data_IF_196945346344
#
_entry.id   IF_196945346344
#
_cell.length_a   1.000
_cell.length_b   1.000
_cell.length_c   1.000
_cell.angle_alpha   90.00
_cell.angle_beta   90.00
_cell.angle_gamma   90.00
#
_symmetry.space_group_name_H-M   'P 1'
#
loop_
_entity.id
_entity.type
_entity.pdbx_description
1 polymer ?
#
# COMPACT_ATOMS: atom_id res chain seq x y z
N UNK A 1 2.28 4.63 -0.57
CA UNK A 1 2.87 5.07 -1.67
C UNK A 1 2.18 4.40 -2.52
N UNK A 2 1.84 5.24 -3.99
CA UNK A 2 1.08 4.82 -4.89
C UNK A 2 1.97 4.78 -6.30
N UNK A 3 2.66 3.76 -7.10
CA UNK A 3 3.22 3.62 -7.97
C UNK A 3 3.13 3.27 -9.12
N UNK A 4 3.42 4.72 -10.29
CA UNK A 4 2.83 4.47 -11.75
C UNK A 4 4.18 4.67 -12.55
N UNK A 5 4.19 4.89 -13.91
CA UNK A 5 5.36 5.16 -15.09
C UNK A 5 5.47 6.43 -14.50
N UNK A 6 4.70 7.56 -14.36
CA UNK A 6 5.10 8.64 -13.95
C UNK A 6 5.70 9.05 -12.47
N UNK A 7 5.18 8.23 -11.41
CA UNK A 7 5.30 8.35 -10.28
C UNK A 7 5.89 6.77 -9.23
N UNK A 8 6.74 7.14 -9.33
CA UNK A 8 8.12 6.14 -8.66
C UNK A 8 9.04 6.78 -7.92
N UNK A 9 9.31 5.90 -7.07
CA UNK A 9 10.55 6.19 -5.84
C UNK A 9 12.00 6.14 -7.04
N UNK A 10 12.28 5.53 -7.83
CA UNK A 10 13.32 5.42 -8.63
C UNK A 10 14.02 6.68 -9.51
N UNK A 11 12.92 7.66 -9.75
CA UNK A 11 12.88 8.96 -10.03
C UNK A 11 12.36 10.03 -9.29
N UNK A 12 12.10 9.82 -8.28
CA UNK A 12 12.46 10.79 -7.18
C UNK A 12 10.82 11.57 -7.15
N UNK A 13 9.85 10.98 -8.12
CA UNK A 13 8.70 11.62 -8.26
C UNK A 13 7.32 10.72 -7.55
N UNK A 14 7.65 9.76 -6.93
CA UNK A 14 6.54 8.95 -5.86
C UNK A 14 5.76 10.00 -5.34
N UNK A 15 4.54 9.80 -5.15
CA UNK A 15 3.45 10.09 -4.45
C UNK A 15 3.08 9.26 -3.40
N UNK A 16 3.49 9.80 -1.94
CA UNK A 16 3.51 8.68 -0.74
C UNK A 16 2.62 9.81 0.39
N UNK A 17 1.74 9.21 1.30
CA UNK A 17 2.12 9.18 2.74
C UNK A 17 2.08 8.42 4.38
N UNK A 18 2.51 9.26 5.15
CA UNK A 18 2.75 8.21 5.75
C UNK A 18 1.55 8.17 7.19
N UNK A 19 1.48 7.10 7.84
CA UNK A 19 0.48 7.33 9.75
C UNK A 19 1.13 6.79 10.08
N UNK A 20 1.23 6.86 11.41
CA UNK A 20 1.68 5.90 12.64
C UNK A 20 0.73 5.19 13.19
N UNK A 21 0.26 3.78 13.23
CA UNK A 21 -0.79 3.04 13.81
C UNK A 21 0.59 2.39 15.18
N UNK A 22 0.70 2.79 15.96
CA UNK A 22 1.30 2.30 16.80
C UNK A 22 1.87 0.97 17.52
N UNK A 23 0.23 0.27 17.20
CA UNK A 23 -0.07 -1.45 17.65
C UNK A 23 -0.67 -1.93 16.55
N UNK A 24 0.34 -1.82 15.20
CA UNK A 24 -0.10 -2.48 14.22
C UNK A 24 0.67 -3.94 13.88
N UNK A 25 1.23 -3.73 14.92
CA UNK A 25 1.91 -5.47 14.77
C UNK A 25 1.22 -6.03 16.08
N UNK A 26 0.43 -5.50 17.01
CA UNK A 26 -0.41 -5.74 17.86
C UNK A 26 -1.64 -6.64 17.68
N UNK A 27 -2.17 -5.70 17.02
CA UNK A 27 -3.59 -5.54 16.93
C UNK A 27 -4.21 -6.11 15.39
N UNK A 28 -5.40 -6.36 14.90
CA UNK A 28 -5.70 -5.86 14.14
C UNK A 28 -6.37 -4.65 13.31
N UNK A 29 -6.29 -3.95 12.60
CA UNK A 29 -6.47 -2.85 11.87
C UNK A 29 -7.01 -2.97 10.67
N UNK A 30 -8.05 -2.39 10.36
CA UNK A 30 -8.81 -2.27 8.56
C UNK A 30 -7.83 -0.95 7.89
N UNK A 31 -7.40 -1.83 7.11
CA UNK A 31 -6.63 -1.46 5.76
C UNK A 31 -7.32 -1.26 4.89
N UNK A 32 -8.05 -0.28 4.35
CA UNK A 32 -8.81 -0.08 3.24
C UNK A 32 -8.45 0.74 2.13
N UNK A 33 -8.66 0.71 1.00
CA UNK A 33 -8.48 1.16 -0.21
C UNK A 33 -9.93 1.31 -1.09
N UNK A 34 -10.46 2.59 -1.39
CA UNK A 34 -12.22 3.32 -1.90
C UNK A 34 -10.98 3.74 -3.25
N UNK A 35 -11.89 3.01 -3.91
CA UNK A 35 -11.57 3.44 -5.45
C UNK A 35 -12.46 3.50 -6.50
N UNK A 36 -12.55 5.08 -7.05
CA UNK A 36 -13.51 5.16 -8.07
C UNK A 36 -12.38 5.43 -9.51
N UNK A 37 -13.14 6.33 -10.55
CA UNK A 37 -12.72 6.81 -11.74
C UNK A 37 -11.57 8.01 -11.15
N UNK A 38 -12.56 8.67 -10.03
CA UNK A 38 -11.64 9.98 -10.42
C UNK A 38 -10.18 9.95 -9.29
N UNK A 39 -10.41 9.12 -8.08
CA UNK A 39 -9.45 9.20 -7.15
C UNK A 39 -8.94 7.71 -6.27
N UNK A 40 -8.33 7.36 -5.98
CA UNK A 40 -7.61 6.03 -5.18
C UNK A 40 -7.32 6.73 -3.80
N UNK A 41 -8.20 6.39 -2.48
CA UNK A 41 -8.05 6.76 -1.03
C UNK A 41 -7.96 5.58 -0.20
N UNK A 42 -6.49 5.93 0.54
CA UNK A 42 -6.24 4.86 1.56
C UNK A 42 -6.67 5.27 2.96
N UNK A 43 -7.32 4.21 3.34
CA UNK A 43 -7.59 4.43 5.12
C UNK A 43 -7.13 3.59 5.62
N UNK A 44 -6.75 3.63 7.34
CA UNK A 44 -6.27 2.71 8.14
C UNK A 44 -7.64 3.60 9.56
N UNK A 45 -8.54 1.99 9.67
CA UNK A 45 -9.85 2.11 10.54
C UNK A 45 -10.55 3.61 10.47
N UNK A 46 -11.02 3.65 8.86
CA UNK A 46 -11.78 4.04 8.52
C UNK A 46 -11.29 5.68 8.33
N UNK A 47 -10.37 6.31 8.48
CA UNK A 47 -9.07 7.04 8.72
C UNK A 47 -8.64 7.53 7.10
N UNK A 48 -8.72 8.18 6.20
CA UNK A 48 -8.25 8.21 5.18
C UNK A 48 -6.76 9.18 5.57
N UNK A 49 -5.91 8.72 4.96
CA UNK A 49 -4.46 9.43 5.45
C UNK A 49 -3.80 9.38 4.25
N UNK A 50 -4.35 9.07 2.84
CA UNK A 50 -3.55 9.39 1.63
C UNK A 50 -4.99 9.00 0.51
N UNK A 51 -4.68 10.21 -0.27
CA UNK A 51 -5.28 10.44 -1.63
C UNK A 51 -4.77 10.55 -2.66
N UNK A 52 -4.73 9.60 -4.00
CA UNK A 52 -4.22 9.85 -5.35
C UNK A 52 -5.30 10.31 -6.11
N UNK A 53 -5.05 11.53 -6.89
CA UNK A 53 -6.07 11.79 -7.86
C UNK A 53 -6.06 11.71 -9.03
N UNK A 54 -6.91 11.06 -9.88
CA UNK A 54 -6.35 10.95 -11.21
C UNK A 54 -6.83 12.65 -12.14
N UNK A 55 -5.12 12.55 -12.62
CA UNK A 55 -4.47 13.87 -13.05
C UNK A 55 -5.64 14.40 -14.57
N UNK A 56 -6.07 13.05 -15.31
CA UNK A 56 -6.83 13.30 -16.73
C UNK A 56 -5.41 13.41 -17.28
N UNK A 57 -4.45 12.86 -16.85
CA UNK A 57 -3.20 13.17 -17.69
C UNK A 57 -2.91 11.98 -18.84
N UNK A 58 -3.30 10.81 -18.65
CA UNK A 58 -3.32 9.78 -19.09
C UNK A 58 -2.14 8.63 -18.63
N UNK A 59 -2.98 7.44 -18.87
CA UNK A 59 -1.89 6.03 -18.05
C UNK A 59 -1.06 6.04 -17.77
N UNK A 60 0.49 6.92 -18.27
CA UNK A 60 1.83 7.19 -17.39
C UNK A 60 0.91 7.34 -15.63
N UNK A 61 0.37 8.51 -15.82
CA UNK A 61 -0.50 8.89 -14.08
C UNK A 61 -1.28 8.06 -14.06
N UNK A 62 -2.15 7.41 -14.31
CA UNK A 62 -3.35 6.80 -14.48
C UNK A 62 -3.60 5.68 -14.64
N UNK A 63 -2.93 4.42 -14.40
CA UNK A 63 -2.75 2.99 -15.44
C UNK A 63 -4.25 2.05 -14.25
N UNK A 64 -5.16 2.54 -13.91
CA UNK A 64 -6.00 2.31 -12.89
C UNK A 64 -7.38 1.42 -13.74
N UNK A 65 -7.71 2.22 -14.59
CA UNK A 65 -8.95 1.79 -15.33
C UNK A 65 -9.15 0.52 -15.89
N UNK A 66 -8.49 -0.88 -14.65
CA UNK A 66 -8.59 -1.83 -15.90
C UNK A 66 -8.56 -3.09 -14.96
N UNK A 67 -9.16 -4.55 -14.78
CA UNK A 67 -9.08 -4.91 -13.42
C UNK A 67 -7.88 -5.39 -12.89
N UNK A 68 -7.86 -5.74 -11.50
CA UNK A 68 -6.39 -5.74 -11.05
C UNK A 68 -6.82 -7.37 -9.99
N UNK A 69 -5.74 -7.95 -9.07
CA UNK A 69 -6.55 -8.76 -7.97
C UNK A 69 -5.87 -8.36 -6.93
N UNK A 70 -6.06 -8.57 -5.98
CA UNK A 70 -5.34 -8.57 -4.68
C UNK A 70 -4.25 -9.61 -4.17
N UNK A 71 -3.11 -9.05 -3.81
CA UNK A 71 -1.66 -9.71 -3.29
C UNK A 71 -1.59 -8.85 -2.00
N UNK A 72 -1.38 -10.57 -0.84
CA UNK A 72 -0.93 -10.22 -0.16
C UNK A 72 0.30 -10.90 0.34
N UNK A 73 1.12 -11.07 0.72
CA UNK A 73 2.90 -11.08 1.17
C UNK A 73 3.11 -10.68 2.33
N UNK A 74 4.37 -11.52 2.83
CA UNK A 74 5.56 -11.14 3.92
C UNK A 74 6.52 -11.07 2.65
N UNK A 75 7.00 -9.96 2.90
CA UNK A 75 8.96 -10.33 1.95
C UNK A 75 9.95 -10.45 3.38
N UNK A 76 10.82 -10.87 2.89
CA UNK A 76 12.39 -10.95 3.95
C UNK A 76 13.23 -10.64 3.42
N UNK A 77 13.92 -9.60 3.33
CA UNK A 77 15.02 -9.22 2.93
C UNK A 77 14.70 -8.17 2.04
N UNK A 78 15.45 -7.99 0.46
CA UNK A 78 15.13 -6.88 -0.48
C UNK A 78 16.01 -5.87 -0.58
N UNK A 79 16.50 -5.06 -1.06
CA UNK A 79 16.93 -3.94 -1.05
C UNK A 79 16.69 -2.89 -0.05
N UNK A 80 15.72 -2.95 -0.11
CA UNK A 80 15.04 -2.25 1.04
C UNK A 80 14.25 -2.51 2.16
N UNK A 81 14.04 -3.85 2.88
CA UNK A 81 13.44 -4.35 3.64
C UNK A 81 14.73 -4.95 4.07
N UNK A 82 15.92 -5.37 3.85
CA UNK A 82 17.24 -5.26 4.20
C UNK A 82 17.93 -4.93 4.23
N UNK A 83 18.11 -3.95 4.12
CA UNK A 83 18.86 -2.83 3.80
C UNK A 83 20.05 -2.64 5.56
N UNK A 84 19.28 -3.33 6.48
CA UNK A 84 19.92 -3.78 7.53
C UNK A 84 20.49 -4.68 7.98
N UNK A 85 20.24 -5.47 6.92
CA UNK A 85 20.19 -7.53 7.32
C UNK A 85 18.78 -7.82 7.57
N UNK A 86 18.67 -8.75 7.88
CA UNK A 86 17.62 -9.67 8.43
C UNK A 86 18.35 -10.36 10.08
N UNK A 87 17.87 -10.11 11.17
CA UNK A 87 17.85 -10.98 12.41
C UNK A 87 17.11 -12.38 12.17
N UNK A 88 18.32 -12.88 12.03
CA UNK A 88 17.64 -14.87 12.28
C UNK A 88 17.03 -15.12 13.50
N UNK A 89 16.79 -14.24 14.71
CA UNK A 89 16.24 -14.65 15.62
C UNK A 89 14.59 -14.33 15.76
N UNK A 90 14.76 -13.70 14.77
CA UNK A 90 13.07 -12.89 15.13
C UNK A 90 11.86 -14.04 14.71
N UNK A 91 12.27 -15.22 13.83
CA UNK A 91 11.79 -16.15 13.17
C UNK A 91 11.07 -17.49 14.16
N UNK A 92 10.06 -18.08 13.54
CA UNK A 92 8.97 -17.45 12.67
C UNK A 92 8.17 -15.92 13.24
N UNK A 93 7.94 -15.71 11.88
CA UNK A 93 6.48 -14.52 11.83
C UNK A 93 5.63 -14.95 10.80
N UNK A 94 4.77 -14.01 11.24
CA UNK A 94 3.19 -14.22 11.10
C UNK A 94 2.41 -13.11 10.52
N UNK A 95 1.39 -13.09 9.76
CA UNK A 95 0.82 -12.42 9.26
C UNK A 95 -0.78 -12.94 9.28
N UNK A 96 -1.40 -11.96 9.97
CA UNK A 96 -2.72 -12.52 10.59
C UNK A 96 -4.13 -11.93 9.71
N UNK A 97 -4.51 -12.85 8.73
CA UNK A 97 -5.69 -11.48 8.23
C UNK A 97 -6.83 -12.76 8.52
N UNK A 98 -8.10 -11.47 9.20
CA UNK A 98 -9.49 -12.31 9.65
C UNK A 98 -10.47 -12.04 8.43
N UNK A 99 -9.97 -11.13 7.81
CA UNK A 99 -10.83 -11.09 6.05
C UNK A 99 -10.40 -10.45 5.33
N UNK A 100 -10.62 -10.32 4.06
CA UNK A 100 -11.14 -9.68 2.79
C UNK A 100 -11.96 -9.44 2.07
N UNK A 101 -12.50 -8.29 2.17
CA UNK A 101 -13.88 -8.10 1.49
C UNK A 101 -13.63 -6.62 0.36
N UNK A 102 -14.73 -7.10 -0.79
CA UNK A 102 -14.52 -6.39 -2.08
C UNK A 102 -16.36 -5.80 -1.76
N UNK A 103 -16.59 -4.28 -1.95
CA UNK A 103 -17.23 -3.83 -2.33
C UNK A 103 -17.82 -3.13 -3.57
N UNK A 104 -18.73 -3.08 -4.24
CA UNK A 104 -18.72 -2.47 -5.78
C UNK A 104 -20.17 -1.72 -5.55
#
# INVERSE_FOLDING_TARGET
>A
SIHTKKYFHSIGTQKTATVSVPDCSEKFHVYALEWNEETITVLVDNKPYFTFKNEHTGNDAWPFDKPFHLLLNIAVGGSWGGQKGVDEKVFPQKMWIDYVRVYQ
#
